data_IF_287233079543
#
_entry.id   IF_287233079543
#
_cell.length_a   1.000
_cell.length_b   1.000
_cell.length_c   1.000
_cell.angle_alpha   90.00
_cell.angle_beta   90.00
_cell.angle_gamma   90.00
#
_symmetry.space_group_name_H-M   'P 1'
#
loop_
_entity.id
_entity.type
_entity.pdbx_description
1 polymer ?
#
# COMPACT_ATOMS: atom_id res chain seq x y z
N UNK A 1 14.47 50.79 -60.00
CA UNK A 1 13.66 51.93 -59.58
C UNK A 1 12.35 51.68 -60.61
N UNK A 2 11.40 51.31 -59.83
CA UNK A 2 11.15 51.04 -58.34
C UNK A 2 10.32 50.31 -57.86
N UNK A 3 10.03 49.87 -56.53
CA UNK A 3 9.27 48.98 -55.73
C UNK A 3 8.04 47.82 -56.42
N UNK A 4 8.26 47.19 -55.10
CA UNK A 4 7.52 47.55 -53.30
C UNK A 4 7.87 45.95 -52.74
N UNK A 5 8.42 45.47 -51.17
CA UNK A 5 7.86 44.89 -50.63
C UNK A 5 6.35 44.77 -50.36
N UNK A 6 5.91 43.42 -49.89
CA UNK A 6 5.43 42.79 -48.62
C UNK A 6 5.45 41.72 -48.02
N UNK A 7 5.89 41.01 -46.74
CA UNK A 7 5.49 40.21 -46.16
C UNK A 7 3.97 39.51 -45.84
N UNK A 8 3.27 38.19 -45.95
CA UNK A 8 2.83 37.56 -44.93
C UNK A 8 2.85 36.33 -45.70
N UNK A 9 3.55 35.36 -44.29
CA UNK A 9 3.41 34.05 -44.20
C UNK A 9 1.49 33.62 -44.32
N UNK A 10 1.33 32.77 -44.91
CA UNK A 10 -0.57 32.33 -45.53
C UNK A 10 -0.63 30.80 -44.42
N UNK A 11 -0.23 31.72 -42.87
CA UNK A 11 -0.68 30.48 -41.87
C UNK A 11 -2.47 30.56 -42.16
N UNK A 12 -3.17 29.86 -42.88
CA UNK A 12 -4.66 29.52 -42.86
C UNK A 12 -4.63 28.26 -42.10
N UNK A 13 -5.51 28.82 -40.70
CA UNK A 13 -6.05 28.62 -40.18
C UNK A 13 -6.98 26.84 -40.11
N UNK A 14 -6.12 26.30 -39.47
CA UNK A 14 -6.03 24.65 -38.97
C UNK A 14 -6.40 25.23 -37.28
N UNK A 15 -7.72 25.76 -37.16
CA UNK A 15 -8.26 26.22 -35.91
C UNK A 15 -8.97 24.76 -35.26
N UNK A 16 -7.99 24.07 -34.45
CA UNK A 16 -8.12 23.73 -33.49
C UNK A 16 -9.58 23.45 -32.61
N UNK A 17 -9.97 23.35 -32.85
CA UNK A 17 -11.61 23.46 -31.76
C UNK A 17 -10.99 22.96 -30.42
N UNK A 18 -10.39 24.31 -30.00
CA UNK A 18 -10.49 24.36 -28.86
C UNK A 18 -12.38 23.72 -27.80
N UNK A 19 -12.47 22.80 -26.95
CA UNK A 19 -13.24 22.59 -26.21
C UNK A 19 -13.41 23.31 -25.42
N UNK A 20 -14.21 24.37 -25.54
CA UNK A 20 -15.13 25.34 -25.27
C UNK A 20 -14.49 25.33 -23.46
N UNK A 21 -13.85 26.26 -23.00
CA UNK A 21 -13.52 26.83 -21.71
C UNK A 21 -15.37 26.21 -20.73
N UNK A 22 -15.78 25.17 -20.26
CA UNK A 22 -16.12 25.00 -19.04
C UNK A 22 -15.53 25.04 -18.23
N UNK A 23 -16.30 26.09 -17.38
CA UNK A 23 -15.22 26.98 -16.03
C UNK A 23 -14.99 25.12 -15.80
N UNK A 24 -13.72 24.57 -15.34
CA UNK A 24 -13.28 23.25 -14.80
C UNK A 24 -13.55 23.42 -12.76
N UNK A 25 -13.67 23.37 -12.32
CA UNK A 25 -13.84 23.08 -10.60
C UNK A 25 -12.78 22.52 -10.20
N UNK A 26 -11.45 23.40 -9.70
CA UNK A 26 -10.77 23.26 -8.87
C UNK A 26 -10.78 22.14 -7.81
N UNK A 27 -12.34 21.99 -6.82
CA UNK A 27 -12.98 21.21 -6.06
C UNK A 27 -13.01 19.69 -6.44
N UNK A 28 -12.98 19.50 -7.83
CA UNK A 28 -12.94 18.32 -8.42
C UNK A 28 -12.05 17.58 -8.21
N UNK A 29 -11.36 17.47 -8.40
CA UNK A 29 -9.36 16.93 -8.30
C UNK A 29 -9.65 16.81 -6.90
N UNK A 30 -9.55 17.73 -6.59
CA UNK A 30 -9.39 17.16 -4.60
C UNK A 30 -10.05 16.72 -4.12
N UNK A 31 -11.67 16.24 -4.29
CA UNK A 31 -12.37 15.66 -3.87
C UNK A 31 -12.36 14.71 -4.08
N UNK A 32 -12.25 14.03 -5.71
CA UNK A 32 -11.22 12.69 -6.20
C UNK A 32 -9.88 12.02 -5.27
N UNK A 33 -9.19 12.95 -4.83
CA UNK A 33 -8.07 12.60 -4.21
C UNK A 33 -8.45 12.13 -2.83
N UNK A 34 -9.13 12.89 -1.98
CA UNK A 34 -9.66 12.46 -0.38
C UNK A 34 -10.66 11.45 -0.63
N UNK A 35 -11.43 11.46 -1.70
CA UNK A 35 -11.97 10.21 -1.52
C UNK A 35 -11.45 8.77 -1.94
N UNK A 36 -10.17 8.87 -2.75
CA UNK A 36 -9.79 7.86 -3.25
C UNK A 36 -8.12 7.95 -1.42
N UNK A 37 -7.79 8.74 -1.34
CA UNK A 37 -7.54 8.68 0.08
C UNK A 37 -7.85 8.04 1.58
N UNK A 38 -9.17 8.20 1.72
CA UNK A 38 -10.09 8.00 2.39
C UNK A 38 -10.14 5.93 2.08
N UNK A 39 -10.39 5.56 1.06
CA UNK A 39 -10.63 4.47 0.41
C UNK A 39 -9.52 3.74 1.03
N UNK A 40 -8.23 4.29 0.44
CA UNK A 40 -7.26 3.36 0.54
C UNK A 40 -6.74 3.66 1.96
N UNK A 41 -7.37 4.48 3.06
CA UNK A 41 -7.01 4.23 4.22
C UNK A 41 -7.38 3.27 5.04
N UNK A 42 -9.05 2.83 4.23
CA UNK A 42 -9.64 1.94 5.04
C UNK A 42 -9.15 0.29 4.51
N UNK A 43 -9.19 0.41 3.03
CA UNK A 43 -8.95 -0.83 2.44
C UNK A 43 -7.73 -1.58 2.53
N UNK A 44 -6.94 -0.43 2.80
CA UNK A 44 -5.39 -0.92 2.71
C UNK A 44 -5.40 -1.86 4.08
N UNK A 45 -5.96 -1.04 5.23
CA UNK A 45 -5.52 -1.51 6.70
C UNK A 45 -5.64 -3.26 6.54
N UNK A 46 -6.37 -3.40 6.59
CA UNK A 46 -6.56 -5.29 6.23
C UNK A 46 -5.28 -5.86 5.77
N UNK A 47 -4.36 -5.16 4.66
CA UNK A 47 -3.19 -5.77 4.35
C UNK A 47 -2.09 -5.60 5.49
N UNK A 48 -1.93 -4.17 5.81
CA UNK A 48 -0.77 -3.53 6.39
C UNK A 48 -0.75 -4.38 7.74
N UNK A 49 -2.17 -4.79 8.67
CA UNK A 49 -2.11 -5.60 10.00
C UNK A 49 -2.07 -6.54 9.15
N UNK A 50 -1.81 -7.58 8.10
CA UNK A 50 -1.79 -8.81 7.84
C UNK A 50 -0.53 -9.13 7.77
N UNK A 51 0.02 -7.97 7.33
CA UNK A 51 1.81 -8.09 7.19
C UNK A 51 2.65 -8.58 8.61
N UNK A 52 1.68 -7.08 9.54
CA UNK A 52 3.06 -7.83 10.28
C UNK A 52 2.18 -9.09 11.36
N UNK A 53 0.78 -9.28 11.13
CA UNK A 53 0.77 -10.61 11.96
C UNK A 53 1.01 -11.95 11.26
N UNK A 54 1.00 -12.18 9.74
CA UNK A 54 1.34 -13.22 8.94
C UNK A 54 2.07 -14.24 9.45
N UNK A 55 3.14 -14.34 10.10
CA UNK A 55 4.26 -14.67 10.67
C UNK A 55 3.88 -15.18 12.27
N UNK A 56 2.94 -14.78 12.73
CA UNK A 56 2.65 -14.36 14.40
C UNK A 56 1.56 -15.61 14.18
N UNK A 57 0.08 -15.84 13.08
CA UNK A 57 -1.07 -16.14 13.49
C UNK A 57 -0.34 -17.76 12.57
N UNK A 58 0.50 -17.24 11.59
CA UNK A 58 0.51 -18.80 10.77
C UNK A 58 2.02 -18.93 10.76
N UNK A 59 2.30 -19.59 12.25
CA UNK A 59 4.15 -19.36 12.15
C UNK A 59 4.74 -20.62 11.29
N UNK A 60 3.92 -21.38 10.72
CA UNK A 60 4.87 -22.90 9.75
C UNK A 60 4.61 -22.35 8.38
N UNK A 61 3.43 -21.11 7.95
CA UNK A 61 3.68 -20.79 6.49
C UNK A 61 3.37 -19.39 6.09
N UNK A 62 3.59 -18.87 7.11
CA UNK A 62 3.70 -17.25 6.84
C UNK A 62 4.51 -16.43 6.07
N UNK A 63 5.33 -16.82 7.26
CA UNK A 63 6.27 -16.53 6.39
C UNK A 63 6.66 -17.16 4.52
N UNK A 64 6.86 -17.88 4.65
CA UNK A 64 6.67 -18.56 2.88
C UNK A 64 5.26 -17.49 2.48
N UNK A 65 4.37 -17.65 2.71
CA UNK A 65 3.57 -16.60 1.79
C UNK A 65 3.63 -15.43 2.14
N UNK A 66 4.12 -14.77 2.82
CA UNK A 66 5.10 -13.16 2.14
C UNK A 66 6.20 -13.10 1.69
N UNK A 67 7.10 -14.20 1.28
CA UNK A 67 8.14 -14.45 0.43
C UNK A 67 7.27 -14.98 -1.12
N UNK A 68 6.30 -15.34 -1.01
CA UNK A 68 5.37 -15.67 -2.39
C UNK A 68 4.87 -14.53 -2.92
N UNK A 69 4.53 -13.23 -1.99
CA UNK A 69 3.27 -12.43 -1.87
C UNK A 69 4.92 -11.12 -2.58
N UNK A 70 6.06 -11.13 -2.22
CA UNK A 70 7.22 -10.61 -2.43
C UNK A 70 7.26 -10.98 -4.05
N UNK A 71 7.58 -12.19 -4.16
CA UNK A 71 8.56 -13.06 -5.48
C UNK A 71 7.14 -12.60 -6.68
N UNK A 72 5.43 -12.51 -6.36
CA UNK A 72 4.77 -12.23 -7.32
C UNK A 72 5.17 -10.86 -7.37
N UNK A 73 5.09 -9.72 -6.35
CA UNK A 73 5.35 -7.87 -7.13
C UNK A 73 6.69 -7.82 -7.81
N UNK A 74 7.57 -8.57 -8.11
CA UNK A 74 8.59 -8.59 -9.10
C UNK A 74 7.34 -8.46 -10.81
N UNK A 75 6.69 -9.35 -10.55
CA UNK A 75 5.97 -9.95 -11.99
C UNK A 75 5.13 -8.83 -12.49
N UNK A 76 5.22 -7.61 -11.71
CA UNK A 76 4.25 -6.31 -12.46
C UNK A 76 5.14 -5.60 -13.41
N UNK A 77 6.50 -5.75 -13.67
CA UNK A 77 7.17 -5.20 -14.47
C UNK A 77 6.74 -5.55 -15.99
N UNK A 78 6.09 -6.76 -16.12
CA UNK A 78 5.99 -7.31 -17.30
C UNK A 78 4.39 -7.31 -17.34
N UNK A 79 3.28 -7.47 -16.92
CA UNK A 79 2.57 -6.94 -16.56
C UNK A 79 1.52 -5.73 -16.33
N UNK A 80 1.90 -5.02 -15.56
CA UNK A 80 1.60 -3.92 -15.47
C UNK A 80 1.08 -2.71 -16.57
N UNK A 81 1.88 -2.67 -17.82
CA UNK A 81 1.25 -1.71 -18.57
C UNK A 81 -0.03 -2.40 -19.18
N UNK A 82 0.19 -3.89 -19.45
CA UNK A 82 -1.02 -4.27 -20.11
C UNK A 82 -2.17 -4.30 -19.35
N UNK A 83 -2.11 -4.44 -18.10
CA UNK A 83 -3.24 -4.43 -17.22
C UNK A 83 -3.49 -3.12 -17.07
N UNK A 84 -2.79 -1.71 -16.94
CA UNK A 84 -3.14 -0.52 -16.95
C UNK A 84 -3.80 -0.25 -17.71
N UNK A 85 -3.82 -0.76 -19.42
CA UNK A 85 -4.16 -0.31 -20.45
C UNK A 85 -5.63 -0.90 -21.01
N UNK A 86 -5.85 -1.93 -19.96
CA UNK A 86 -7.04 -2.73 -20.45
C UNK A 86 -8.01 -2.97 -19.50
N UNK A 87 -7.71 -2.45 -17.80
CA UNK A 87 -8.41 -2.10 -17.17
C UNK A 87 -8.60 -0.54 -17.07
N UNK A 88 -7.75 0.22 -16.83
CA UNK A 88 -7.95 1.76 -16.88
C UNK A 88 -7.38 1.50 -15.61
N UNK A 89 -7.35 2.69 -14.82
CA UNK A 89 -6.84 2.90 -13.33
C UNK A 89 -7.75 2.30 -12.68
N UNK A 90 -9.02 2.66 -12.98
CA UNK A 90 -10.00 2.87 -11.73
C UNK A 90 -10.41 0.97 -11.66
N UNK A 91 -10.46 0.62 -12.86
CA UNK A 91 -10.66 -1.18 -12.73
C UNK A 91 -9.43 -1.38 -12.20
N UNK A 92 -7.81 -1.01 -12.52
CA UNK A 92 -6.95 -2.09 -11.75
C UNK A 92 -7.06 -1.51 -10.22
N UNK A 93 -7.22 -0.25 -9.80
CA UNK A 93 -7.66 -0.56 -8.09
C UNK A 93 -8.85 -1.38 -7.94
N UNK A 94 -9.79 -1.90 -8.41
CA UNK A 94 -10.86 -2.30 -7.63
C UNK A 94 -10.52 -3.70 -8.18
N UNK A 95 -9.74 -4.44 -8.91
CA UNK A 95 -9.31 -5.74 -9.01
C UNK A 95 -7.86 -6.19 -8.15
N UNK A 96 -7.48 -4.92 -7.37
CA UNK A 96 -6.49 -4.77 -6.21
C UNK A 96 -7.66 -5.28 -5.10
N UNK A 97 -8.83 -4.69 -4.50
CA UNK A 97 -9.79 -4.95 -3.85
C UNK A 97 -10.16 -6.41 -4.03
N UNK A 98 -10.05 -6.69 -4.99
CA UNK A 98 -10.77 -8.62 -5.10
C UNK A 98 -9.90 -8.92 -4.84
N UNK A 99 -8.21 -8.56 -5.86
CA UNK A 99 -7.47 -9.81 -5.16
C UNK A 99 -6.61 -9.79 -3.59
N UNK A 100 -7.00 -8.76 -3.32
CA UNK A 100 -6.74 -8.72 -1.48
C UNK A 100 -8.13 -9.33 -1.05
N UNK A 101 -9.33 -9.22 -1.42
CA UNK A 101 -10.60 -10.46 -0.46
C UNK A 101 -10.18 -11.57 -0.88
N UNK A 102 -9.61 -12.48 -2.01
CA UNK A 102 -8.98 -13.65 -2.02
C UNK A 102 -8.17 -13.91 -1.59
N UNK A 103 -6.95 -12.99 -1.14
CA UNK A 103 -5.74 -13.35 -0.42
C UNK A 103 -6.23 -13.30 1.20
N UNK A 104 -7.15 -11.92 1.66
CA UNK A 104 -7.85 -12.90 2.89
C UNK A 104 -8.85 -13.86 3.32
N UNK A 105 -9.09 -14.29 2.32
CA UNK A 105 -10.20 -15.60 2.12
C UNK A 105 -9.76 -16.86 2.25
N UNK A 106 -8.10 -16.76 1.41
CA UNK A 106 -7.69 -17.86 1.54
C UNK A 106 -7.05 -18.46 3.04
N UNK A 107 -6.80 -17.28 3.62
CA UNK A 107 -6.51 -17.86 5.25
C UNK A 107 -7.38 -18.47 6.23
N UNK A 108 -8.85 -18.53 5.77
CA UNK A 108 -9.74 -18.79 6.61
C UNK A 108 -9.60 -20.13 6.50
N UNK A 109 -9.13 -20.94 5.60
CA UNK A 109 -8.98 -22.52 5.27
C UNK A 109 -7.28 -22.72 4.46
N UNK A 110 -6.39 -22.79 5.58
CA UNK A 110 -5.15 -22.72 4.80
C UNK A 110 -4.50 -23.96 4.18
N UNK A 111 -4.37 -24.09 2.91
CA UNK A 111 -3.95 -25.10 2.36
C UNK A 111 -2.95 -24.78 1.66
N UNK A 112 -1.52 -25.12 1.87
CA UNK A 112 -0.29 -24.66 1.63
C UNK A 112 -0.08 -24.17 0.23
N UNK A 113 -0.20 -25.36 -0.69
CA UNK A 113 0.24 -24.95 -2.17
C UNK A 113 -1.41 -23.91 -2.61
N UNK A 114 -2.56 -23.71 -2.15
CA UNK A 114 -3.50 -22.68 -2.50
C UNK A 114 -3.07 -21.33 -2.02
N UNK A 115 -2.48 -21.29 -0.70
CA UNK A 115 -2.07 -20.00 -0.27
C UNK A 115 -0.99 -19.72 -0.69
N UNK A 116 -0.19 -20.44 -1.03
CA UNK A 116 1.25 -19.96 -1.92
C UNK A 116 1.08 -18.95 -3.41
N UNK A 117 0.28 -19.28 -3.91
CA UNK A 117 -0.56 -19.26 -5.47
C UNK A 117 -1.25 -17.89 -5.01
N UNK A 118 -2.36 -17.65 -4.42
CA UNK A 118 -2.83 -16.90 -4.15
C UNK A 118 -1.81 -15.96 -3.58
N UNK A 119 -1.02 -15.75 -2.69
CA UNK A 119 -0.20 -14.78 -2.15
C UNK A 119 0.65 -14.72 -3.29
N UNK A 120 0.95 -15.41 -4.40
CA UNK A 120 1.97 -14.86 -5.43
C UNK A 120 0.95 -13.96 -6.51
N UNK A 121 -0.08 -14.18 -6.91
CA UNK A 121 -1.25 -13.37 -7.61
C UNK A 121 -1.47 -12.21 -7.07
N UNK A 122 -1.90 -12.38 -5.86
CA UNK A 122 -2.42 -10.90 -4.96
C UNK A 122 -0.65 -9.88 -4.47
N UNK A 123 0.24 -10.79 -4.57
CA UNK A 123 1.51 -9.77 -4.75
C UNK A 123 1.84 -8.99 -6.31
N UNK A 124 1.40 -9.34 -7.56
CA UNK A 124 1.08 -8.59 -8.83
C UNK A 124 0.21 -7.99 -8.87
N UNK A 125 -1.16 -8.17 -8.00
CA UNK A 125 -1.99 -7.29 -8.07
C UNK A 125 -1.78 -5.89 -7.28
N UNK A 126 -1.33 -6.32 -6.20
CA UNK A 126 -1.46 -5.07 -4.99
C UNK A 126 -0.06 -4.24 -5.59
N UNK A 127 0.87 -4.64 -6.36
CA UNK A 127 1.89 -3.33 -6.71
C UNK A 127 1.05 -3.37 -7.91
N UNK A 128 0.68 -3.67 -8.95
CA UNK A 128 0.22 -3.17 -9.94
C UNK A 128 -0.77 -1.70 -9.08
N UNK A 129 -2.08 -2.17 -8.12
CA UNK A 129 -3.07 -1.23 -7.35
C UNK A 129 -2.47 0.03 -7.21
N UNK A 130 -1.30 -0.03 -6.88
CA UNK A 130 -0.25 0.94 -6.30
C UNK A 130 -0.04 1.68 -7.00
N UNK A 131 1.24 1.01 -8.07
CA UNK A 131 1.49 1.87 -9.67
C UNK A 131 -0.09 2.49 -10.29
N UNK A 132 -1.01 2.25 -9.99
CA UNK A 132 -2.45 3.01 -10.56
C UNK A 132 -3.25 3.85 -10.30
N UNK A 133 -3.10 3.77 -8.76
CA UNK A 133 -2.94 4.91 -7.86
C UNK A 133 -2.14 6.00 -7.73
N UNK A 134 -0.77 5.98 -7.73
CA UNK A 134 0.18 6.81 -8.01
C UNK A 134 0.37 7.15 -9.53
N UNK A 135 -0.08 6.84 -10.22
CA UNK A 135 -0.39 7.30 -11.91
C UNK A 135 -1.94 8.02 -11.54
N UNK A 136 -2.72 8.03 -11.15
CA UNK A 136 -4.23 8.67 -10.49
C UNK A 136 -4.04 9.84 -9.85
N UNK A 137 -3.12 9.59 -8.79
CA UNK A 137 -3.00 11.17 -7.99
C UNK A 137 -2.15 12.03 -9.07
N UNK A 138 -1.29 11.63 -9.78
CA UNK A 138 -0.78 12.33 -10.94
C UNK A 138 -1.37 13.10 -11.74
N UNK A 139 -2.71 12.19 -12.40
CA UNK A 139 -3.09 13.03 -13.20
C UNK A 139 -3.91 13.69 -12.09
N UNK A 140 -4.75 13.91 -11.15
CA UNK A 140 -5.38 14.69 -10.25
C UNK A 140 -4.67 15.83 -10.17
N UNK A 141 -3.29 15.73 -9.91
CA UNK A 141 -2.66 16.91 -9.63
C UNK A 141 -2.20 17.66 -10.85
N UNK A 142 -2.16 17.15 -11.89
CA UNK A 142 -1.84 17.87 -13.37
C UNK A 142 -2.94 18.47 -13.51
N UNK A 143 -3.98 18.15 -13.89
CA UNK A 143 -5.16 18.78 -13.36
C UNK A 143 -5.90 19.76 -13.08
N UNK A 144 -5.34 19.83 -11.69
CA UNK A 144 -5.25 20.82 -10.71
C UNK A 144 -4.67 22.06 -11.16
N UNK A 145 -3.23 21.51 -11.63
CA UNK A 145 -2.03 22.69 -11.82
C UNK A 145 -2.58 23.00 -12.95
N UNK A 146 -3.11 22.60 -14.09
CA UNK A 146 -3.79 22.87 -15.69
C UNK A 146 -5.34 24.21 -15.31
N UNK A 147 -5.73 24.32 -13.71
CA UNK A 147 -7.19 24.84 -13.67
C UNK A 147 -6.29 26.05 -12.93
N UNK A 148 -5.61 26.17 -12.12
CA UNK A 148 -5.30 27.04 -11.04
C UNK A 148 -3.74 27.69 -11.28
N UNK A 149 -3.46 27.09 -12.75
CA UNK A 149 -2.12 27.99 -13.44
C UNK A 149 -0.80 28.02 -12.38
N UNK A 150 -0.86 26.84 -11.32
CA UNK A 150 0.07 26.54 -10.41
C UNK A 150 1.36 25.48 -11.12
N UNK A 151 2.32 25.56 -10.51
CA UNK A 151 3.54 25.22 -11.00
C UNK A 151 3.37 22.94 -10.85
N UNK A 152 3.55 22.62 -12.01
CA UNK A 152 3.45 21.11 -12.00
C UNK A 152 3.71 20.44 -10.76
N UNK A 153 5.22 20.63 -10.41
CA UNK A 153 5.82 20.10 -9.26
C UNK A 153 5.41 20.39 -7.93
N UNK A 154 4.94 21.58 -7.55
CA UNK A 154 4.02 21.59 -6.45
C UNK A 154 2.54 21.43 -6.18
N UNK A 155 1.92 21.17 -7.49
CA UNK A 155 0.75 20.27 -7.00
C UNK A 155 0.86 19.06 -6.79
N UNK A 156 1.85 18.03 -7.66
CA UNK A 156 2.61 17.04 -7.54
C UNK A 156 3.01 16.55 -6.25
N UNK A 157 3.73 17.43 -5.32
CA UNK A 157 4.26 17.67 -3.80
C UNK A 157 3.24 17.33 -3.16
N UNK A 158 2.13 18.48 -3.24
CA UNK A 158 0.46 18.57 -2.53
C UNK A 158 -0.15 17.38 -2.45
N UNK A 159 -0.54 17.25 -3.51
CA UNK A 159 -1.47 15.92 -3.90
C UNK A 159 -0.78 14.57 -3.56
N UNK A 160 0.18 14.23 -3.66
CA UNK A 160 1.09 13.03 -3.04
C UNK A 160 1.20 12.87 -1.67
N UNK A 161 0.98 14.31 -0.92
CA UNK A 161 1.64 14.08 0.17
C UNK A 161 0.34 14.14 0.93
N UNK A 162 -0.70 14.35 0.57
CA UNK A 162 -2.24 14.72 0.90
C UNK A 162 -2.56 13.14 0.84
N UNK A 163 -2.54 12.57 -0.12
CA UNK A 163 -2.53 11.16 -0.14
C UNK A 163 -1.60 10.18 0.48
N UNK A 164 -0.89 10.56 0.40
CA UNK A 164 0.21 9.20 1.58
C UNK A 164 -0.27 9.80 3.15
N UNK A 165 -0.11 10.87 3.75
CA UNK A 165 -0.79 11.06 5.01
C UNK A 165 -2.01 10.66 5.28
N UNK A 166 -2.85 10.77 4.61
CA UNK A 166 -4.39 9.82 5.12
C UNK A 166 -4.02 8.06 4.62
N UNK A 167 -3.18 8.14 3.47
CA UNK A 167 -2.65 6.55 3.66
C UNK A 167 -2.28 6.12 4.83
N UNK A 168 -1.22 5.99 5.07
CA UNK A 168 -0.47 6.27 6.15
C UNK A 168 -1.89 5.90 7.76
N UNK A 169 -2.46 6.52 7.54
CA UNK A 169 -3.39 6.50 8.79
C UNK A 169 -4.12 4.91 8.11
N UNK A 170 -3.98 4.17 7.33
CA UNK A 170 -4.44 2.66 7.26
C UNK A 170 -3.45 1.55 8.34
N UNK A 171 -2.63 1.96 8.61
CA UNK A 171 -1.93 1.13 10.03
C UNK A 171 -2.25 1.40 11.15
N UNK A 172 -3.24 2.31 11.24
CA UNK A 172 -3.90 3.18 12.66
C UNK A 172 -5.26 2.16 12.85
N UNK A 173 -5.79 1.65 11.50
CA UNK A 173 -7.55 1.43 11.89
C UNK A 173 -7.24 -0.46 11.63
N UNK A 174 -6.96 -1.14 10.86
CA UNK A 174 -6.55 -2.77 10.79
C UNK A 174 -6.15 -3.32 12.32
N UNK A 175 -4.28 -2.12 12.46
CA UNK A 175 -4.14 -2.81 13.98
C UNK A 175 -4.92 -2.45 15.20
N UNK A 176 -5.45 -1.54 15.30
CA UNK A 176 -7.02 -1.43 16.28
C UNK A 176 -7.96 -2.21 15.98
N UNK A 177 -8.37 -2.84 15.14
CA UNK A 177 -9.01 -3.97 15.15
C UNK A 177 -8.26 -5.15 15.80
N UNK A 178 -7.54 -5.24 14.89
CA UNK A 178 -6.85 -7.08 15.62
C UNK A 178 -6.64 -6.54 17.15
N UNK A 179 -6.24 -5.52 17.73
CA UNK A 179 -5.72 -5.16 19.02
C UNK A 179 -6.54 -5.39 19.69
N UNK A 180 -7.76 -5.03 18.90
CA UNK A 180 -9.38 -5.10 20.18
C UNK A 180 -9.76 -6.52 20.42
N UNK A 181 -9.50 -7.01 19.41
CA UNK A 181 -9.97 -8.41 18.82
C UNK A 181 -9.36 -9.71 19.85
N UNK A 182 -8.38 -9.45 20.03
CA UNK A 182 -6.70 -10.13 20.36
C UNK A 182 -7.15 -10.03 22.24
N UNK A 183 -7.47 -9.18 22.64
CA UNK A 183 -7.89 -9.08 24.44
C UNK A 183 -8.91 -10.00 24.28
N UNK A 184 -8.45 -10.76 25.23
CA UNK A 184 -8.85 -11.46 25.82
C UNK A 184 -9.46 -11.10 27.18
N UNK A 185 -10.24 -11.64 28.12
CA UNK A 185 -10.57 -10.86 29.46
C UNK A 185 -9.52 -12.20 30.25
N UNK A 186 -8.78 -11.63 30.90
CA UNK A 186 -7.83 -12.74 32.09
C UNK A 186 -8.65 -13.35 32.78
N UNK A 187 -8.72 -14.97 32.45
CA UNK A 187 -9.05 -15.75 33.36
C UNK A 187 -7.98 -15.98 34.38
N UNK A 188 -8.32 -15.08 35.59
CA UNK A 188 -7.33 -15.90 36.62
C UNK A 188 -7.77 -17.43 36.97
N UNK A 189 -7.34 -17.90 36.35
CA UNK A 189 -6.90 -19.47 36.42
C UNK A 189 -5.73 -19.40 38.07
N UNK A 190 -6.42 -19.50 39.29
CA UNK A 190 -5.76 -19.63 40.29
C UNK A 190 -4.89 -20.79 40.47
N UNK A 191 -4.89 -21.61 39.73
CA UNK A 191 -4.28 -22.95 39.77
C UNK A 191 -3.62 -23.50 38.57
N UNK A 192 -2.77 -22.68 37.75
CA UNK A 192 -1.43 -22.48 36.67
C UNK A 192 -0.39 -21.98 37.93
N UNK A 193 0.52 -22.59 37.92
CA UNK A 193 1.92 -22.54 38.64
C UNK A 193 2.17 -21.27 37.18
N UNK A 194 2.47 -19.75 37.50
CA UNK A 194 2.80 -19.16 36.88
C UNK A 194 4.16 -19.77 36.48
N UNK A 195 4.16 -19.43 34.51
CA UNK A 195 5.16 -19.81 34.16
C UNK A 195 6.50 -19.01 34.33
N UNK A 196 7.97 -20.09 34.86
CA UNK A 196 9.24 -18.99 35.53
C UNK A 196 9.14 -17.55 34.66
N UNK A 197 8.52 -16.46 35.00
CA UNK A 197 8.81 -15.12 34.72
C UNK A 197 9.65 -14.61 34.81
N UNK A 198 10.71 -14.98 35.71
CA UNK A 198 12.16 -14.58 35.96
C UNK A 198 13.36 -14.19 34.57
N UNK A 199 12.72 -15.23 33.59
CA UNK A 199 13.74 -15.41 32.32
C UNK A 199 13.12 -15.01 31.21
N UNK A 200 12.26 -14.69 31.30
CA UNK A 200 11.82 -14.15 29.81
C UNK A 200 12.25 -13.13 29.27
N UNK A 201 12.47 -11.90 29.85
CA UNK A 201 13.01 -10.85 29.30
C UNK A 201 14.59 -11.21 28.93
N UNK A 202 14.90 -11.92 29.35
CA UNK A 202 16.48 -12.35 28.24
C UNK A 202 16.24 -13.31 27.71
N UNK A 203 15.59 -13.82 26.89
CA UNK A 203 15.09 -14.49 26.11
C UNK A 203 14.40 -14.15 24.83
N UNK A 204 13.66 -12.98 25.27
CA UNK A 204 13.26 -12.45 24.10
C UNK A 204 13.92 -11.28 23.41
N UNK A 205 13.84 -10.29 22.13
CA UNK A 205 14.16 -9.26 21.90
C UNK A 205 15.76 -9.92 20.97
N UNK A 206 16.88 -9.76 21.46
CA UNK A 206 18.32 -10.01 20.35
C UNK A 206 18.34 -11.43 20.22
N UNK A 207 18.07 -12.42 21.28
CA UNK A 207 17.89 -13.70 21.71
C UNK A 207 16.98 -14.27 21.59
N UNK A 208 15.73 -13.93 20.74
CA UNK A 208 14.71 -14.79 20.13
C UNK A 208 14.86 -15.35 18.91
N UNK A 209 14.97 -16.85 19.08
CA UNK A 209 14.91 -17.80 18.37
C UNK A 209 13.90 -18.27 18.23
N UNK A 210 13.45 -18.01 16.61
CA UNK A 210 12.28 -18.64 16.18
C UNK A 210 12.71 -20.84 16.05
N UNK A 211 13.61 -21.23 16.05
CA UNK A 211 13.75 -22.53 15.78
C UNK A 211 14.26 -23.62 16.65
N UNK A 212 14.53 -22.51 17.85
CA UNK A 212 14.90 -23.52 19.40
C UNK A 212 13.94 -23.29 19.77
N UNK A 213 13.17 -24.63 20.58
CA UNK A 213 12.21 -24.75 21.92
C UNK A 213 12.75 -24.23 23.14
N UNK A 214 13.26 -23.43 23.44
CA UNK A 214 13.24 -23.02 24.72
C UNK A 214 12.58 -22.90 25.14
N UNK A 215 11.95 -23.72 26.33
CA UNK A 215 10.92 -23.89 26.94
C UNK A 215 9.96 -23.13 27.49
N UNK A 216 10.48 -21.26 27.25
CA UNK A 216 9.71 -20.03 27.49
C UNK A 216 9.11 -19.32 26.48
N UNK A 217 9.72 -19.02 25.71
CA UNK A 217 9.75 -18.44 24.52
C UNK A 217 8.34 -18.66 23.41
N UNK A 218 7.40 -19.39 23.74
CA UNK A 218 6.85 -19.97 22.76
C UNK A 218 5.05 -18.96 22.60
N UNK A 219 5.21 -18.30 22.03
CA UNK A 219 3.82 -17.31 21.45
C UNK A 219 2.71 -18.31 21.04
N UNK A 220 2.13 -18.17 22.56
CA UNK A 220 0.58 -18.82 22.19
C UNK A 220 -0.49 -18.50 21.20
N UNK A 221 -0.49 -19.27 20.60
CA UNK A 221 -1.12 -19.10 19.36
C UNK A 221 -2.85 -18.45 19.96
N UNK A 222 -3.40 -17.31 19.08
CA UNK A 222 -4.92 -17.23 19.53
C UNK A 222 -5.56 -18.30 18.95
N UNK A 223 -7.31 -18.47 19.74
CA UNK A 223 -8.19 -19.60 19.44
C UNK A 223 -8.49 -19.24 18.07
N UNK A 224 -8.82 -20.14 16.98
CA UNK A 224 -9.58 -20.31 15.96
C UNK A 224 -10.66 -19.38 15.38
N UNK A 225 -11.40 -19.09 16.25
CA UNK A 225 -12.98 -18.11 16.25
C UNK A 225 -12.03 -16.48 16.34
N UNK A 226 -10.78 -16.19 17.31
CA UNK A 226 -10.60 -14.85 17.04
C UNK A 226 -9.97 -14.62 15.84
N UNK A 227 -8.77 -15.50 15.11
CA UNK A 227 -8.68 -15.07 14.17
C UNK A 227 -9.50 -15.14 12.88
N UNK A 228 -10.52 -16.08 12.71
CA UNK A 228 -11.76 -15.97 11.89
C UNK A 228 -12.45 -13.95 11.95
N UNK A 229 -12.55 -13.46 13.27
CA UNK A 229 -13.24 -12.56 13.22
C UNK A 229 -12.31 -11.91 12.96
N UNK A 230 -10.98 -11.58 12.94
CA UNK A 230 -9.99 -10.66 12.72
C UNK A 230 -10.06 -10.84 11.18
N UNK A 231 -9.92 -12.23 10.80
CA UNK A 231 -10.00 -12.27 9.12
C UNK A 231 -11.59 -11.87 8.35
N UNK A 232 -12.56 -12.12 9.07
CA UNK A 232 -13.97 -11.55 8.63
C UNK A 232 -13.94 -10.06 8.60
N UNK A 233 -13.61 -9.37 9.70
CA UNK A 233 -13.20 -7.75 9.73
C UNK A 233 -12.67 -7.48 8.54
N UNK A 234 -11.49 -7.66 8.79
CA UNK A 234 -10.78 -7.80 7.16
C UNK A 234 -11.36 -7.42 5.94
N UNK A 235 -12.10 -8.96 5.49
CA UNK A 235 -12.89 -9.20 4.40
C UNK A 235 -14.09 -7.81 4.70
N UNK A 236 -14.30 -7.16 5.56
CA UNK A 236 -15.49 -6.63 5.46
C UNK A 236 -15.23 -4.98 5.13
N UNK A 237 -13.76 -4.76 5.67
CA UNK A 237 -13.10 -3.31 5.11
C UNK A 237 -12.52 -3.13 3.98
N UNK A 238 -12.35 -4.56 3.14
CA UNK A 238 -12.01 -4.86 1.69
C UNK A 238 -13.19 -4.45 1.07
N UNK A 239 -14.12 -5.17 1.07
CA UNK A 239 -15.36 -5.25 0.58
C UNK A 239 -16.06 -3.35 0.66
N UNK A 240 -15.87 -2.82 1.74
CA UNK A 240 -16.06 -1.38 1.62
C UNK A 240 -15.41 -0.53 1.03
N UNK A 241 -13.91 -0.64 0.94
CA UNK A 241 -13.30 -0.15 0.17
C UNK A 241 -13.08 -0.21 -2.06
N UNK A 242 -13.83 -1.91 -1.93
CA UNK A 242 -14.39 -2.09 -3.40
C UNK A 242 -15.92 -1.15 -3.68
N UNK A 243 -16.59 -1.11 -2.90
CA UNK A 243 -18.01 -0.88 -3.10
C UNK A 243 -17.44 0.59 -3.02
N UNK A 244 -16.83 1.50 -2.22
CA UNK A 244 -16.54 3.11 -1.81
C UNK A 244 -15.81 3.16 -3.42
N UNK A 245 -15.04 3.04 -3.88
CA UNK A 245 -14.36 2.67 -5.46
C UNK A 245 -15.32 2.86 -6.35
N UNK A 246 -15.92 1.70 -6.52
CA UNK A 246 -16.71 1.67 -7.21
C UNK A 246 -17.81 2.86 -7.53
N UNK A 247 -18.36 3.17 -6.26
CA UNK A 247 -19.90 4.64 -6.51
C UNK A 247 -18.87 5.75 -6.61
N UNK A 248 -17.99 5.80 -6.20
CA UNK A 248 -17.35 7.54 -5.61
C UNK A 248 -16.53 8.01 -6.56
N UNK A 249 -15.18 6.85 -7.01
CA UNK A 249 -14.51 6.79 -7.78
C UNK A 249 -14.65 7.39 -9.20
N UNK A 250 -14.25 8.55 -9.74
CA UNK A 250 -14.75 8.78 -11.35
C UNK A 250 -13.51 7.79 -12.07
N UNK A 251 -13.80 7.32 -12.98
CA UNK A 251 -12.69 6.90 -14.03
C UNK A 251 -11.74 8.27 -14.92
N UNK A 252 -10.60 8.08 -14.24
CA UNK A 252 -9.35 8.90 -15.03
C UNK A 252 -9.30 8.08 -16.13
N UNK A 253 -9.89 8.69 -17.41
CA UNK A 253 -9.57 8.04 -18.58
C UNK A 253 -7.99 8.86 -19.06
N UNK A 254 -6.73 8.05 -19.09
CA UNK A 254 -5.66 8.13 -19.23
C UNK A 254 -5.74 8.77 -20.68
N UNK A 255 -5.39 10.13 -20.27
CA UNK A 255 -4.72 10.74 -22.10
C UNK A 255 -4.10 10.30 -23.02
N UNK A 256 -5.10 9.60 -24.23
CA UNK A 256 -4.52 8.73 -25.35
C UNK A 256 -3.18 8.70 -25.25
N UNK A 257 -2.17 9.62 -25.20
CA UNK A 257 -0.54 10.06 -25.62
C UNK A 257 0.19 9.37 -25.31
N UNK A 258 0.21 9.12 -23.49
CA UNK A 258 0.79 8.53 -23.09
C UNK A 258 1.67 6.93 -22.71
N UNK A 259 0.76 6.12 -23.28
CA UNK A 259 0.44 4.33 -23.24
C UNK A 259 1.88 4.07 -24.22
N UNK A 260 2.61 4.00 -23.08
CA UNK A 260 3.42 3.04 -23.77
C UNK A 260 3.07 1.70 -24.63
N UNK A 261 3.70 1.55 -25.93
CA UNK A 261 2.81 1.03 -27.10
C UNK A 261 3.27 -0.37 -26.80
N UNK A 262 4.14 -0.45 -26.40
CA UNK A 262 4.79 -2.14 -26.17
C UNK A 262 6.04 -2.65 -25.17
N UNK A 263 5.33 -3.43 -24.21
CA UNK A 263 5.72 -4.19 -23.26
C UNK A 263 7.14 -3.90 -23.29
N UNK A 264 8.33 -4.48 -24.76
CA UNK A 264 9.59 -4.26 -24.81
C UNK A 264 10.12 -2.91 -24.29
N UNK A 265 9.57 -1.55 -24.64
CA UNK A 265 10.04 -0.72 -24.36
C UNK A 265 9.39 0.11 -23.14
N UNK A 266 8.52 -0.34 -22.59
CA UNK A 266 8.42 -0.31 -20.79
C UNK A 266 9.35 -0.78 -20.62
N UNK A 267 9.87 -2.00 -20.61
CA UNK A 267 11.04 -3.02 -20.63
C UNK A 267 12.24 -2.05 -20.57
N UNK A 268 12.74 -1.58 -22.07
CA UNK A 268 14.20 -1.08 -22.39
C UNK A 268 13.99 0.59 -21.69
N UNK A 269 12.81 0.52 -20.83
CA UNK A 269 12.63 2.39 -20.76
C UNK A 269 12.99 2.03 -18.94
N UNK A 270 12.39 1.03 -18.38
CA UNK A 270 13.12 0.67 -16.76
C UNK A 270 14.24 0.47 -16.75
N UNK A 271 15.30 -0.43 -17.65
CA UNK A 271 16.44 -0.95 -17.74
C UNK A 271 16.92 0.75 -17.76
N UNK A 272 16.97 1.47 -18.52
CA UNK A 272 17.41 2.47 -18.68
C UNK A 272 17.40 3.51 -17.50
N UNK A 273 16.30 3.51 -16.90
CA UNK A 273 15.84 4.04 -15.40
C UNK A 273 16.93 3.60 -14.50
N UNK A 274 16.84 2.25 -14.33
CA UNK A 274 17.92 1.77 -13.45
C UNK A 274 19.21 2.12 -13.96
N UNK A 275 19.64 2.36 -14.79
CA UNK A 275 21.38 2.81 -15.14
C UNK A 275 21.31 4.63 -15.01
N UNK A 276 20.07 4.96 -14.76
CA UNK A 276 20.46 6.44 -14.54
C UNK A 276 21.01 6.82 -12.75
N UNK A 277 21.87 7.75 -12.81
CA UNK A 277 22.96 8.01 -12.15
C UNK A 277 22.43 8.77 -10.79
N UNK A 278 21.06 9.25 -10.40
CA UNK A 278 20.56 9.47 -9.76
C UNK A 278 19.70 8.78 -9.11
N UNK A 279 19.31 7.45 -9.98
CA UNK A 279 18.29 6.42 -9.32
C UNK A 279 19.31 5.55 -8.25
N UNK A 280 20.58 5.38 -8.86
CA UNK A 280 21.42 4.12 -8.79
C UNK A 280 21.80 4.54 -7.30
N UNK A 281 22.03 6.23 -6.93
CA UNK A 281 22.20 7.37 -5.66
C UNK A 281 21.20 7.02 -4.53
N UNK A 282 19.95 6.86 -5.16
CA UNK A 282 18.32 6.91 -4.43
C UNK A 282 18.56 5.19 -4.06
N UNK A 283 19.04 4.16 -4.77
CA UNK A 283 18.70 2.58 -4.57
C UNK A 283 19.10 1.93 -3.21
N UNK A 284 20.20 2.94 -2.39
CA UNK A 284 20.41 2.35 -0.79
C UNK A 284 19.54 2.70 -0.09
N UNK A 285 18.90 4.27 -0.32
CA UNK A 285 17.97 5.14 0.63
C UNK A 285 16.44 4.43 0.52
N UNK A 286 16.25 3.71 -0.69
CA UNK A 286 15.28 2.90 -0.56
C UNK A 286 14.96 1.69 -0.07
N UNK A 287 16.32 0.84 0.04
CA UNK A 287 16.65 -0.31 0.29
C UNK A 287 16.95 -0.17 1.77
N UNK A 288 17.12 0.70 2.18
CA UNK A 288 17.09 1.13 3.87
C UNK A 288 15.80 1.17 4.29
N UNK A 289 14.94 2.01 3.74
CA UNK A 289 13.66 2.14 4.21
C UNK A 289 13.05 1.20 4.19
N UNK A 290 12.76 0.33 2.91
CA UNK A 290 12.03 -1.15 2.97
C UNK A 290 12.20 -2.12 3.96
N UNK A 291 13.46 -2.27 4.21
CA UNK A 291 14.52 -2.96 5.37
C UNK A 291 14.06 -2.97 6.64
N UNK A 292 14.19 -1.16 7.29
CA UNK A 292 13.19 -0.83 8.50
C UNK A 292 12.12 -1.25 8.35
N UNK A 293 11.22 -0.94 7.45
CA UNK A 293 9.70 -1.31 7.57
C UNK A 293 9.27 -2.66 7.95
N UNK A 294 9.80 -3.55 7.18
CA UNK A 294 10.00 -4.64 7.08
C UNK A 294 10.56 -5.64 8.59
N UNK A 295 11.48 -4.93 9.18
CA UNK A 295 12.26 -5.09 10.15
C UNK A 295 11.20 -4.81 11.66
N UNK A 296 10.42 -3.86 11.72
CA UNK A 296 9.51 -3.14 12.38
C UNK A 296 8.28 -4.10 12.28
N UNK A 297 7.80 -4.29 10.91
CA UNK A 297 6.25 -4.95 11.16
C UNK A 297 6.37 -6.13 11.41
N UNK A 298 8.02 -7.26 11.08
CA UNK A 298 7.93 -8.41 11.35
C UNK A 298 8.44 -9.06 12.19
N UNK A 299 9.90 -9.05 12.48
CA UNK A 299 10.58 -9.06 13.30
C UNK A 299 10.78 -8.75 14.92
N UNK A 300 10.61 -7.39 14.68
CA UNK A 300 10.30 -5.81 16.13
C UNK A 300 9.14 -6.39 16.57
N UNK A 301 7.94 -6.40 16.30
CA UNK A 301 6.67 -6.81 16.63
C UNK A 301 6.47 -8.47 17.00
N UNK A 302 7.53 -9.52 16.47
CA UNK A 302 7.49 -10.99 17.18
C UNK A 302 8.67 -11.09 18.46
N UNK A 303 10.25 -10.85 17.98
CA UNK A 303 10.71 -10.81 19.25
C UNK A 303 10.99 -10.05 20.51
N UNK A 304 10.27 -8.84 20.82
CA UNK A 304 10.57 -7.68 21.83
C UNK A 304 8.85 -7.58 21.70
N UNK A 305 7.60 -7.27 21.05
CA UNK A 305 6.44 -7.24 21.74
C UNK A 305 5.87 -8.56 21.91
N UNK A 306 5.67 -9.29 20.98
CA UNK A 306 4.60 -10.44 21.11
C UNK A 306 5.08 -11.47 22.46
N UNK A 307 6.66 -11.19 22.53
CA UNK A 307 7.56 -12.25 23.39
C UNK A 307 7.54 -11.81 25.16
N UNK A 308 7.38 -10.73 25.06
CA UNK A 308 7.82 -9.82 26.40
C UNK A 308 6.33 -9.10 26.53
N UNK A 309 5.78 -8.91 25.89
CA UNK A 309 3.82 -8.51 26.77
C UNK A 309 2.68 -9.07 26.04
N UNK A 310 3.11 -9.92 24.86
CA UNK A 310 2.04 -10.78 24.50
C UNK A 310 1.40 -10.24 22.77
N UNK A 311 0.84 -11.21 22.10
CA UNK A 311 0.12 -10.77 20.58
C UNK A 311 -0.71 -9.90 20.65
N UNK A 312 -1.16 -9.74 21.60
CA UNK A 312 -2.34 -8.47 21.72
C UNK A 312 -1.91 -7.10 21.71
N UNK A 313 -0.69 -6.71 22.12
CA UNK A 313 -0.07 -5.46 22.01
C UNK A 313 0.82 -5.32 20.70
N UNK A 314 0.90 -5.81 19.81
CA UNK A 314 1.31 -5.83 18.59
C UNK A 314 0.63 -4.77 18.00
N UNK A 315 -0.29 -4.45 17.96
CA UNK A 315 -1.36 -3.85 17.12
C UNK A 315 -1.13 -2.19 17.50
N UNK A 316 -1.13 -1.89 18.93
CA UNK A 316 -0.72 -0.77 19.50
C UNK A 316 0.75 -0.29 19.19
N UNK A 317 1.82 -1.41 19.11
CA UNK A 317 2.72 -0.95 18.99
C UNK A 317 2.98 -0.18 17.36
N UNK A 318 2.13 -1.24 16.35
CA UNK A 318 2.22 -0.64 15.26
C UNK A 318 1.35 0.67 14.62
N UNK A 319 0.57 0.85 15.45
CA UNK A 319 -0.16 2.48 15.96
C UNK A 319 0.82 3.22 16.33
N UNK A 320 1.91 3.39 17.12
CA UNK A 320 2.23 4.24 17.52
C UNK A 320 3.54 4.34 16.21
N UNK A 321 4.06 3.12 15.67
CA UNK A 321 5.09 3.48 14.98
C UNK A 321 4.38 4.36 13.52
N UNK A 322 2.90 3.80 12.83
CA UNK A 322 2.50 4.65 12.03
C UNK A 322 2.00 6.08 12.30
N UNK A 323 1.62 6.75 13.67
CA UNK A 323 1.52 7.46 13.97
C UNK A 323 2.89 8.62 13.90
N UNK A 324 4.12 7.99 13.60
CA UNK A 324 5.71 8.72 13.68
C UNK A 324 5.53 9.00 11.65
N UNK A 325 5.15 7.81 11.32
CA UNK A 325 5.44 7.95 9.85
C UNK A 325 4.49 9.10 9.26
N UNK A 326 2.52 9.30 10.40
CA UNK A 326 1.82 10.27 9.90
C UNK A 326 2.95 11.52 10.21
N UNK A 327 3.22 11.74 11.46
CA UNK A 327 4.19 13.37 11.49
C UNK A 327 5.61 13.60 10.72
N UNK A 328 5.64 12.84 10.15
CA UNK A 328 7.14 13.08 9.14
C UNK A 328 6.66 13.51 7.93
N UNK A 329 5.57 12.67 7.61
CA UNK A 329 4.65 13.03 5.97
C UNK A 329 4.38 14.17 6.03
N UNK A 330 3.79 14.84 7.02
CA UNK A 330 2.69 16.52 7.58
C UNK A 330 4.48 16.85 7.69
N UNK A 331 5.05 16.90 8.22
CA UNK A 331 6.15 18.01 8.28
C UNK A 331 6.93 17.83 6.90
N UNK A 332 7.52 17.27 6.07
CA UNK A 332 7.47 16.92 4.56
C UNK A 332 6.79 17.94 3.67
N UNK A 333 5.45 18.01 4.23
CA UNK A 333 4.56 19.17 3.26
C UNK A 333 4.77 20.32 3.76
N UNK A 334 5.43 20.67 4.49
CA UNK A 334 5.91 21.48 5.14
C UNK A 334 6.71 22.71 4.61
N UNK A 335 7.54 21.62 4.06
CA UNK A 335 8.69 22.57 2.90
C UNK A 335 8.59 22.58 1.76
N UNK A 336 7.55 22.46 0.99
CA UNK A 336 6.80 22.48 -0.34
C UNK A 336 6.02 23.32 -0.19
#
# INVERSE_FOLDING_TARGET
MPLKDNCAHEDSNLLLTQPGKTHRSKWKPVSQLVILALVYMIGYSPFNTMWNLEGILFPEYGYYALMCTYLGSFLVFLIGPFLTRKLGSKGSIMLGWVAQAVYIAAHFYVQQYVLYAVCFLFGTAHVQTMVSTGVYVTHLAMDYADITHDTPHHALGLFQGVFFTLYLLSGVWGNLVSSLVLVKPIEFDANSTTPNSKNLSSLCGPNFCHFEDTSGTYIRQPDQFTVYIILGSFIGMSAFAFIATWAFLENAAAKSGDAVQSVKEFGAKIIGLLWYKKIILLLPAIFMDSVSHYFISTEFTKAFVSCELGIEYNGWSIICFAAGDVLGSIWSMADW
#
